data_IF_310981512189
#
_entry.id   IF_310981512189
#
_cell.length_a   1.000
_cell.length_b   1.000
_cell.length_c   1.000
_cell.angle_alpha   90.00
_cell.angle_beta   90.00
_cell.angle_gamma   90.00
#
_symmetry.space_group_name_H-M   'P 1'
#
loop_
_entity.id
_entity.type
_entity.pdbx_description
1 polymer ?
#
# COMPACT_ATOMS: atom_id res chain seq x y z
N UNK A 1 -21.63 -5.52 7.30
CA UNK A 1 -20.69 -4.18 7.35
C UNK A 1 -20.42 -4.02 5.95
N UNK A 2 -20.26 -2.91 5.52
CA UNK A 2 -20.32 -2.37 4.02
C UNK A 2 -18.90 -3.00 3.59
N UNK A 3 -18.69 -3.50 2.17
CA UNK A 3 -17.08 -3.55 1.74
C UNK A 3 -16.38 -2.73 1.72
N UNK A 4 -15.21 -3.09 2.23
CA UNK A 4 -14.24 -1.66 2.36
C UNK A 4 -13.78 -1.23 0.79
N UNK A 5 -13.65 0.24 1.31
CA UNK A 5 -12.98 0.43 -0.43
C UNK A 5 -11.71 0.43 -0.49
N UNK A 6 -11.28 -0.27 -1.16
CA UNK A 6 -9.47 -0.46 -1.54
C UNK A 6 -8.73 0.95 -2.06
N UNK A 7 -7.20 1.16 -1.61
CA UNK A 7 -6.64 2.23 -2.30
C UNK A 7 -6.10 1.28 -3.89
N UNK A 8 -6.26 2.30 -4.24
CA UNK A 8 -5.25 1.91 -5.90
C UNK A 8 -4.16 1.99 -5.47
N UNK A 9 -3.64 1.63 -6.46
CA UNK A 9 -1.84 1.48 -7.15
C UNK A 9 -1.44 2.76 -7.69
N UNK A 10 -2.63 3.99 -7.89
CA UNK A 10 -2.54 5.01 -8.34
C UNK A 10 -2.24 6.10 -7.45
N UNK A 11 -3.47 5.83 -6.50
CA UNK A 11 -3.55 6.17 -5.00
C UNK A 11 -2.54 6.37 -4.66
N UNK A 12 -2.06 4.86 -4.04
CA UNK A 12 -0.83 5.09 -3.37
C UNK A 12 1.14 6.04 -4.23
N UNK A 13 0.73 6.22 -5.35
CA UNK A 13 1.84 6.39 -6.58
C UNK A 13 1.73 7.77 -5.66
N UNK A 14 1.03 8.51 -6.51
CA UNK A 14 0.30 9.82 -6.13
C UNK A 14 0.27 10.29 -4.76
N UNK A 15 0.40 9.31 -3.78
CA UNK A 15 0.43 10.55 -1.98
C UNK A 15 2.07 10.30 -1.76
N UNK A 16 3.03 8.98 -2.45
CA UNK A 16 4.34 8.71 -2.48
C UNK A 16 5.08 10.19 -2.94
N UNK A 17 4.29 10.29 -4.59
CA UNK A 17 5.15 11.54 -5.01
C UNK A 17 4.90 13.25 -4.18
N UNK A 18 3.75 13.30 -3.41
CA UNK A 18 3.37 14.22 -2.59
C UNK A 18 4.51 13.91 -0.89
N UNK A 19 5.24 13.05 -1.02
CA UNK A 19 5.71 12.68 0.44
C UNK A 19 7.14 13.44 0.16
N UNK A 20 7.05 12.73 -0.92
CA UNK A 20 8.87 12.87 -1.82
C UNK A 20 9.02 14.41 -1.61
N UNK A 21 8.02 15.34 -2.70
CA UNK A 21 8.30 16.49 -2.71
C UNK A 21 7.99 17.67 -1.44
N UNK A 22 7.60 16.65 -0.51
CA UNK A 22 7.36 17.39 0.55
C UNK A 22 9.09 17.29 1.58
N UNK A 23 9.09 15.87 1.66
CA UNK A 23 10.79 15.54 2.46
C UNK A 23 11.85 15.11 1.76
N UNK A 24 11.91 15.37 0.23
CA UNK A 24 13.01 14.71 -0.37
C UNK A 24 12.89 13.44 -0.43
N UNK A 25 14.09 12.61 -1.39
CA UNK A 25 14.30 11.24 -1.81
C UNK A 25 14.37 11.17 -2.80
N UNK A 26 13.83 10.18 -3.38
CA UNK A 26 14.31 9.75 -4.61
C UNK A 26 12.74 8.99 -5.09
N UNK A 27 12.48 9.49 -5.95
CA UNK A 27 11.25 9.35 -6.74
C UNK A 27 11.05 8.12 -7.55
N UNK A 28 9.93 7.28 -7.39
CA UNK A 28 10.18 6.04 -8.69
C UNK A 28 10.05 4.88 -7.73
N UNK A 29 9.34 3.72 -8.60
CA UNK A 29 9.29 2.22 -7.99
C UNK A 29 10.68 1.59 -8.48
N UNK A 30 11.02 0.44 -7.14
CA UNK A 30 11.71 0.01 -7.15
C UNK A 30 11.42 -1.50 -8.26
N UNK A 31 10.01 -1.98 -7.78
CA UNK A 31 9.36 -2.99 -8.35
C UNK A 31 7.94 -2.60 -8.20
N UNK A 32 7.28 -3.05 -9.38
CA UNK A 32 5.57 -2.71 -9.32
C UNK A 32 5.33 -3.79 -8.79
N UNK A 33 5.49 -4.98 -9.28
CA UNK A 33 5.06 -6.14 -8.02
C UNK A 33 4.69 -6.42 -6.96
N UNK A 34 6.34 -5.98 -6.60
CA UNK A 34 6.05 -5.58 -4.59
C UNK A 34 4.69 -4.67 -4.20
N UNK A 35 4.62 -3.30 -4.66
CA UNK A 35 3.60 -2.63 -4.49
C UNK A 35 2.20 -3.27 -4.14
N UNK A 36 2.00 -4.28 -6.13
CA UNK A 36 0.48 -4.59 -6.23
C UNK A 36 0.49 -5.58 -5.14
N UNK A 37 1.86 -6.36 -4.90
CA UNK A 37 1.62 -7.49 -3.77
C UNK A 37 0.87 -7.07 -2.33
N UNK A 38 1.67 -5.58 -1.89
CA UNK A 38 1.50 -4.84 -0.80
C UNK A 38 -0.26 -4.90 -1.14
N UNK A 39 -0.47 -3.95 -1.79
CA UNK A 39 -1.99 -3.81 -2.10
C UNK A 39 -3.48 -4.69 -2.09
N UNK A 40 -2.90 -5.95 -2.59
CA UNK A 40 -3.19 -7.30 -2.98
C UNK A 40 -3.67 -7.82 -1.56
N UNK A 41 -2.91 -7.71 -0.42
CA UNK A 41 -2.81 -8.56 0.73
C UNK A 41 -4.22 -8.00 1.46
N UNK A 42 -4.19 -7.18 1.92
CA UNK A 42 -5.78 -6.57 2.84
C UNK A 42 -7.03 -7.36 1.96
N UNK A 43 -6.73 -6.84 0.29
CA UNK A 43 -8.16 -7.76 -0.26
C UNK A 43 -7.90 -9.02 -0.04
N UNK A 44 -7.12 -9.86 -0.45
CA UNK A 44 -6.94 -11.16 -0.29
C UNK A 44 -7.90 -11.41 1.35
N UNK A 45 -6.73 -10.87 2.13
CA UNK A 45 -7.50 -11.34 3.78
C UNK A 45 -8.93 -11.15 3.93
N UNK A 46 -9.70 -10.38 3.56
CA UNK A 46 -10.98 -9.79 3.37
C UNK A 46 -11.74 -10.68 2.95
N UNK A 47 -11.12 -11.56 1.59
CA UNK A 47 -11.89 -12.45 0.83
C UNK A 47 -11.70 -13.77 1.25
N UNK A 48 -11.00 -14.15 2.69
CA UNK A 48 -11.03 -15.08 2.98
C UNK A 48 -11.69 -15.00 4.98
N UNK A 49 -12.20 -14.09 4.73
CA UNK A 49 -13.29 -13.58 5.97
C UNK A 49 -12.74 -12.75 7.08
N UNK A 50 -11.61 -12.11 6.97
CA UNK A 50 -11.33 -10.96 7.86
C UNK A 50 -12.43 -9.71 7.46
N UNK A 51 -12.93 -9.05 8.65
CA UNK A 51 -14.05 -8.32 7.96
C UNK A 51 -13.47 -6.63 9.02
N UNK A 52 -12.76 -6.54 9.90
CA UNK A 52 -12.10 -5.44 10.83
C UNK A 52 -11.09 -4.98 10.18
N UNK A 53 -11.87 -4.24 9.46
CA UNK A 53 -11.46 -2.36 9.26
C UNK A 53 -9.88 -1.88 9.37
N UNK A 54 -9.71 -2.23 10.62
CA UNK A 54 -8.96 -1.73 11.53
C UNK A 54 -7.49 -2.66 10.87
N UNK A 55 -7.82 -4.34 11.15
CA UNK A 55 -6.67 -4.97 10.96
C UNK A 55 -6.37 -4.79 9.25
N UNK A 56 -7.57 -5.00 7.99
CA UNK A 56 -7.16 -4.68 7.09
C UNK A 56 -6.45 -3.81 6.80
N UNK A 57 -6.52 -2.52 7.13
CA UNK A 57 -5.81 -1.34 7.11
C UNK A 57 -3.98 -1.46 8.05
N UNK A 58 -4.18 -2.10 9.43
CA UNK A 58 -2.78 -2.33 9.23
C UNK A 58 -1.73 -3.29 8.54
N UNK A 59 -2.33 -4.27 8.03
CA UNK A 59 -1.70 -5.55 6.54
C UNK A 59 -1.60 -4.41 5.99
N UNK A 60 -1.89 -3.19 5.35
CA UNK A 60 -1.39 -2.29 3.79
C UNK A 60 -0.17 -1.26 4.35
N UNK A 61 -0.41 -0.78 5.89
CA UNK A 61 0.87 -0.75 6.78
C UNK A 61 1.88 -1.75 6.44
N UNK A 62 2.09 -2.69 7.16
CA UNK A 62 2.76 -3.65 7.24
C UNK A 62 3.74 -3.94 5.38
N UNK A 63 2.69 -4.52 5.15
CA UNK A 63 2.92 -4.95 3.39
C UNK A 63 3.35 -3.69 2.83
N UNK A 64 2.76 -2.47 2.80
CA UNK A 64 3.68 -1.56 2.33
C UNK A 64 5.41 -1.26 2.57
N UNK A 65 5.67 -1.04 3.96
CA UNK A 65 6.75 -0.87 4.44
C UNK A 65 7.57 -2.15 4.10
N UNK A 66 7.24 -3.50 4.06
CA UNK A 66 8.31 -4.65 4.22
C UNK A 66 8.62 -4.59 2.80
N UNK A 67 7.93 -4.51 2.24
CA UNK A 67 7.71 -4.94 0.54
C UNK A 67 9.17 -4.29 -0.10
N UNK A 68 9.25 -2.86 0.16
CA UNK A 68 10.33 -1.92 -0.09
C UNK A 68 10.40 -2.09 -1.59
N UNK A 69 8.71 -1.30 -2.12
CA UNK A 69 8.48 -1.66 -3.36
C UNK A 69 9.06 -0.38 -4.09
N UNK A 70 9.17 1.07 -2.94
CA UNK A 70 9.77 2.27 -3.70
C UNK A 70 11.21 2.34 -3.43
N UNK A 71 12.00 3.26 -4.57
CA UNK A 71 13.53 2.97 -4.04
C UNK A 71 13.69 4.63 -3.15
N UNK A 72 12.90 4.98 -2.47
CA UNK A 72 12.95 5.36 -1.26
C UNK A 72 11.64 6.12 -0.40
N UNK A 73 11.47 6.24 0.85
CA UNK A 73 10.17 6.48 1.81
C UNK A 73 8.85 5.63 1.28
N UNK A 74 9.07 3.88 1.95
CA UNK A 74 7.89 3.07 2.00
C UNK A 74 7.45 3.12 3.41
#
# INVERSE_FOLDING_TARGET
MTKPKWVTRQQVEFIHEAVIEIGGGWHGLRDVGLLESALARPQYQYAYGSTDTLQLAASYAEAISRNHAFLDAN
#
